data_IF_490649440457
#
_entry.id   IF_490649440457
#
_cell.length_a   1.000
_cell.length_b   1.000
_cell.length_c   1.000
_cell.angle_alpha   90.00
_cell.angle_beta   90.00
_cell.angle_gamma   90.00
#
_symmetry.space_group_name_H-M   'P 1'
#
loop_
_entity.id
_entity.type
_entity.pdbx_description
1 polymer ?
2 water ?
#
# COMPACT_ATOMS: atom_id res chain seq x y z
N UNK A 5 -2.34 -18.01 8.65
CA UNK A 5 -1.36 -19.10 8.53
C UNK A 5 0.07 -18.56 8.61
N UNK A 6 1.03 -19.47 8.77
CA UNK A 6 2.48 -19.19 8.87
C UNK A 6 2.95 -18.61 7.52
N UNK A 7 2.39 -19.10 6.42
CA UNK A 7 2.71 -18.61 5.05
C UNK A 7 2.28 -17.15 4.92
N UNK A 8 1.10 -16.79 5.42
CA UNK A 8 0.59 -15.40 5.34
C UNK A 8 1.49 -14.51 6.21
N UNK A 9 1.99 -15.06 7.31
CA UNK A 9 2.92 -14.39 8.24
C UNK A 9 4.23 -14.12 7.52
N UNK A 10 4.74 -15.09 6.78
CA UNK A 10 6.03 -14.97 6.08
C UNK A 10 5.84 -13.98 4.93
N UNK A 11 4.69 -14.00 4.27
CA UNK A 11 4.41 -13.08 3.15
C UNK A 11 4.42 -11.65 3.70
N UNK A 12 3.79 -11.43 4.85
CA UNK A 12 3.71 -10.11 5.51
C UNK A 12 5.12 -9.63 5.82
N UNK A 13 5.92 -10.46 6.47
CA UNK A 13 7.29 -10.11 6.90
C UNK A 13 8.11 -9.71 5.68
N UNK A 14 7.97 -10.41 4.57
CA UNK A 14 8.74 -10.13 3.34
C UNK A 14 8.25 -8.80 2.77
N UNK A 15 6.95 -8.60 2.67
CA UNK A 15 6.32 -7.34 2.15
C UNK A 15 6.87 -6.14 2.90
N UNK A 16 6.78 -6.16 4.23
CA UNK A 16 7.18 -5.03 5.11
C UNK A 16 8.68 -4.80 4.98
N UNK A 17 9.45 -5.86 4.93
CA UNK A 17 10.92 -5.78 4.81
C UNK A 17 11.25 -5.09 3.50
N UNK A 18 10.61 -5.46 2.40
CA UNK A 18 10.94 -4.82 1.11
C UNK A 18 10.44 -3.37 1.10
N UNK A 19 9.31 -3.08 1.73
CA UNK A 19 8.74 -1.72 1.74
C UNK A 19 9.66 -0.78 2.50
N UNK A 20 10.29 -1.21 3.58
CA UNK A 20 11.21 -0.34 4.34
C UNK A 20 12.37 0.03 3.42
N UNK A 21 12.91 -0.92 2.64
CA UNK A 21 14.02 -0.74 1.68
C UNK A 21 13.65 0.19 0.51
N UNK A 22 12.56 -0.11 -0.19
CA UNK A 22 12.07 0.56 -1.41
C UNK A 22 11.63 2.00 -1.10
N UNK A 23 11.03 2.26 0.06
CA UNK A 23 10.58 3.62 0.40
C UNK A 23 11.78 4.54 0.57
N UNK A 24 12.95 4.04 0.93
CA UNK A 24 14.13 4.96 0.96
C UNK A 24 14.49 5.49 -0.45
N UNK A 25 14.18 4.80 -1.55
CA UNK A 25 14.55 5.16 -2.94
C UNK A 25 13.61 6.24 -3.50
N UNK A 26 14.13 7.37 -4.01
CA UNK A 26 13.29 8.48 -4.52
C UNK A 26 12.56 8.01 -5.77
N UNK A 27 13.13 7.06 -6.51
CA UNK A 27 12.54 6.56 -7.75
C UNK A 27 11.25 5.80 -7.44
N UNK A 28 11.19 5.07 -6.33
CA UNK A 28 9.98 4.30 -5.97
C UNK A 28 8.82 5.26 -5.75
N UNK A 29 9.00 6.33 -4.98
CA UNK A 29 7.92 7.30 -4.74
C UNK A 29 7.51 7.90 -6.08
N UNK A 30 8.47 8.26 -6.94
CA UNK A 30 8.23 8.90 -8.25
C UNK A 30 7.37 7.98 -9.13
N UNK A 31 7.69 6.70 -9.18
CA UNK A 31 6.95 5.71 -9.99
C UNK A 31 5.52 5.65 -9.48
N UNK A 32 5.33 5.50 -8.18
CA UNK A 32 3.98 5.40 -7.57
C UNK A 32 3.20 6.64 -7.93
N UNK A 33 3.80 7.81 -7.77
CA UNK A 33 3.17 9.12 -8.07
C UNK A 33 2.73 9.16 -9.53
N UNK A 34 3.63 8.92 -10.48
CA UNK A 34 3.36 9.01 -11.93
C UNK A 34 2.23 8.04 -12.30
N UNK A 35 2.31 6.84 -11.78
CA UNK A 35 1.29 5.82 -12.08
C UNK A 35 -0.07 6.32 -11.60
N UNK A 36 -0.15 6.86 -10.39
CA UNK A 36 -1.42 7.38 -9.82
C UNK A 36 -1.90 8.60 -10.58
N UNK A 37 -1.05 9.44 -11.16
CA UNK A 37 -1.52 10.58 -12.00
C UNK A 37 -2.48 10.03 -13.07
N UNK A 38 -2.02 9.03 -13.81
CA UNK A 38 -2.79 8.37 -14.90
C UNK A 38 -4.00 7.60 -14.36
N UNK A 39 -3.87 6.87 -13.26
CA UNK A 39 -4.98 6.04 -12.70
C UNK A 39 -6.09 6.91 -12.17
N UNK A 40 -5.82 8.16 -11.74
CA UNK A 40 -6.88 9.06 -11.23
C UNK A 40 -7.77 9.57 -12.36
N UNK A 41 -7.34 9.44 -13.62
CA UNK A 41 -8.12 9.95 -14.77
C UNK A 41 -8.89 8.84 -15.48
N UNK A 42 -8.92 7.63 -14.96
CA UNK A 42 -9.69 6.53 -15.61
C UNK A 42 -10.76 6.03 -14.64
N UNK A 43 -11.75 5.33 -15.19
CA UNK A 43 -12.90 4.79 -14.45
C UNK A 43 -12.40 3.69 -13.50
N UNK A 44 -12.88 3.43 -12.26
CA UNK A 44 -13.82 4.26 -11.48
C UNK A 44 -13.21 5.42 -10.68
N UNK A 45 -11.88 5.44 -10.59
CA UNK A 45 -11.05 6.41 -9.84
C UNK A 45 -11.52 7.84 -10.07
N UNK A 46 -11.80 8.23 -11.31
CA UNK A 46 -12.19 9.60 -11.68
C UNK A 46 -13.54 9.99 -11.06
N UNK A 47 -14.44 9.06 -10.80
CA UNK A 47 -15.78 9.36 -10.22
C UNK A 47 -15.75 9.46 -8.70
N UNK A 48 -14.68 9.02 -8.04
CA UNK A 48 -14.65 8.87 -6.57
C UNK A 48 -14.69 10.20 -5.81
N UNK A 49 -15.38 10.25 -4.67
CA UNK A 49 -15.34 11.40 -3.73
C UNK A 49 -14.77 10.82 -2.43
N UNK A 50 -13.66 11.27 -1.77
CA UNK A 50 -12.79 12.41 -2.10
C UNK A 50 -12.03 12.25 -3.42
N UNK A 51 -11.68 13.35 -4.07
CA UNK A 51 -11.06 13.32 -5.40
C UNK A 51 -9.74 12.54 -5.31
N UNK A 52 -9.45 11.70 -6.30
CA UNK A 52 -8.29 10.79 -6.34
C UNK A 52 -6.99 11.58 -6.26
N UNK A 53 -6.88 12.63 -7.06
CA UNK A 53 -5.66 13.46 -7.17
C UNK A 53 -5.38 14.14 -5.83
N UNK A 54 -6.40 14.65 -5.18
CA UNK A 54 -6.26 15.35 -3.89
C UNK A 54 -5.76 14.32 -2.86
N UNK A 55 -6.31 13.12 -2.86
CA UNK A 55 -5.88 12.05 -1.92
C UNK A 55 -4.41 11.75 -2.18
N UNK A 56 -4.01 11.61 -3.42
CA UNK A 56 -2.62 11.27 -3.81
C UNK A 56 -1.69 12.38 -3.32
N UNK A 57 -2.09 13.63 -3.47
CA UNK A 57 -1.24 14.77 -3.09
C UNK A 57 -1.04 14.80 -1.58
N UNK A 58 -2.11 14.66 -0.81
CA UNK A 58 -2.07 14.72 0.68
C UNK A 58 -1.45 13.49 1.34
N UNK A 59 -1.80 12.27 0.92
CA UNK A 59 -1.44 11.03 1.64
C UNK A 59 -0.20 10.28 1.15
N UNK A 60 0.15 10.30 -0.13
CA UNK A 60 1.29 9.46 -0.57
C UNK A 60 2.58 9.88 0.12
N UNK A 61 2.92 11.17 0.31
CA UNK A 61 4.17 11.50 0.99
C UNK A 61 4.18 10.94 2.42
N UNK A 62 3.06 10.95 3.12
CA UNK A 62 2.95 10.44 4.50
C UNK A 62 2.99 8.92 4.52
N UNK A 63 2.38 8.24 3.55
CA UNK A 63 2.43 6.76 3.47
C UNK A 63 3.89 6.34 3.26
N UNK A 64 4.58 7.06 2.39
CA UNK A 64 6.01 6.81 2.06
C UNK A 64 6.81 7.03 3.34
N UNK A 65 6.51 8.09 4.09
CA UNK A 65 7.21 8.43 5.36
C UNK A 65 7.00 7.33 6.39
N UNK A 66 5.79 6.81 6.53
CA UNK A 66 5.47 5.77 7.52
C UNK A 66 6.44 4.60 7.38
N UNK A 67 6.71 4.15 6.16
CA UNK A 67 7.54 2.95 5.87
C UNK A 67 9.05 3.26 5.88
N UNK A 68 9.44 4.52 6.03
CA UNK A 68 10.84 4.95 6.25
C UNK A 68 11.15 5.02 7.75
N UNK A 69 10.18 4.78 8.63
CA UNK A 69 10.39 4.86 10.10
C UNK A 69 11.00 3.55 10.61
N UNK A 70 11.37 3.47 11.88
CA UNK A 70 12.06 2.26 12.40
C UNK A 70 10.99 1.20 12.67
N UNK A 71 10.77 0.28 11.73
CA UNK A 71 9.76 -0.79 11.86
C UNK A 71 10.49 -2.13 11.87
N UNK A 72 10.14 -3.03 12.79
CA UNK A 72 10.59 -4.43 12.83
C UNK A 72 9.50 -5.18 12.08
N UNK A 73 9.75 -5.78 10.89
CA UNK A 73 8.68 -6.45 10.17
C UNK A 73 8.00 -7.54 11.00
N UNK A 74 8.75 -8.33 11.74
CA UNK A 74 8.19 -9.45 12.53
C UNK A 74 7.21 -8.89 13.56
N UNK A 75 7.57 -7.78 14.21
CA UNK A 75 6.76 -7.15 15.26
C UNK A 75 5.48 -6.59 14.67
N UNK A 76 5.59 -5.88 13.54
CA UNK A 76 4.40 -5.25 12.91
C UNK A 76 3.38 -6.31 12.49
N UNK A 77 3.81 -7.36 11.81
CA UNK A 77 2.91 -8.42 11.32
C UNK A 77 2.30 -9.15 12.50
N UNK A 78 3.09 -9.37 13.54
CA UNK A 78 2.65 -10.10 14.75
C UNK A 78 1.57 -9.28 15.46
N UNK A 79 1.76 -7.98 15.55
CA UNK A 79 0.87 -7.06 16.29
C UNK A 79 -0.46 -6.90 15.55
N UNK A 80 -0.48 -6.98 14.22
CA UNK A 80 -1.73 -6.72 13.45
C UNK A 80 -2.45 -7.99 13.04
N UNK A 81 -2.11 -9.14 13.62
CA UNK A 81 -2.87 -10.39 13.42
C UNK A 81 -2.50 -11.19 12.20
N UNK A 82 -1.34 -10.98 11.60
CA UNK A 82 -0.97 -11.75 10.40
C UNK A 82 -0.08 -12.95 10.76
N UNK A 83 0.21 -13.21 12.03
CA UNK A 83 1.03 -14.36 12.50
C UNK A 83 0.31 -15.06 13.65
N UNK A 84 -0.78 -15.80 13.44
CA UNK A 84 -1.55 -16.33 14.55
C UNK A 84 -0.79 -17.28 15.47
N UNK A 85 0.19 -18.02 14.96
CA UNK A 85 0.97 -18.98 15.78
C UNK A 85 2.19 -18.27 16.40
N UNK A 86 2.52 -17.05 15.98
CA UNK A 86 3.67 -16.28 16.47
C UNK A 86 4.80 -16.26 15.46
N UNK B 7 18.48 -3.87 -9.44
CA UNK B 7 18.28 -3.81 -7.96
C UNK B 7 16.84 -3.38 -7.65
N UNK B 8 16.45 -2.15 -8.02
CA UNK B 8 15.11 -1.58 -7.80
C UNK B 8 14.10 -2.40 -8.58
N UNK B 9 14.48 -2.77 -9.79
CA UNK B 9 13.62 -3.56 -10.69
C UNK B 9 13.26 -4.85 -9.96
N UNK B 10 14.23 -5.51 -9.35
CA UNK B 10 14.04 -6.78 -8.61
C UNK B 10 13.11 -6.55 -7.42
N UNK B 11 13.32 -5.47 -6.66
CA UNK B 11 12.55 -5.17 -5.43
C UNK B 11 11.09 -4.92 -5.80
N UNK B 12 10.86 -4.28 -6.94
CA UNK B 12 9.54 -3.89 -7.44
C UNK B 12 8.75 -5.14 -7.81
N UNK B 13 9.33 -5.98 -8.64
CA UNK B 13 8.69 -7.21 -9.12
C UNK B 13 8.32 -8.07 -7.92
N UNK B 14 9.22 -8.18 -6.95
CA UNK B 14 8.99 -8.97 -5.72
C UNK B 14 7.81 -8.39 -4.93
N UNK B 15 7.78 -7.09 -4.71
CA UNK B 15 6.69 -6.44 -3.94
C UNK B 15 5.37 -6.59 -4.70
N UNK B 16 5.36 -6.35 -6.01
CA UNK B 16 4.10 -6.46 -6.79
C UNK B 16 3.60 -7.90 -6.69
N UNK B 17 4.48 -8.88 -6.87
CA UNK B 17 4.11 -10.31 -6.84
C UNK B 17 3.58 -10.69 -5.46
N UNK B 18 4.25 -10.30 -4.41
CA UNK B 18 3.80 -10.64 -3.05
C UNK B 18 2.44 -9.97 -2.78
N UNK B 19 2.22 -8.76 -3.27
CA UNK B 19 0.97 -8.00 -3.00
C UNK B 19 -0.26 -8.68 -3.63
N UNK B 20 -0.19 -9.22 -4.85
CA UNK B 20 -1.35 -9.89 -5.50
C UNK B 20 -1.73 -11.11 -4.64
N UNK B 21 -0.71 -11.84 -4.23
CA UNK B 21 -0.87 -13.03 -3.38
C UNK B 21 -1.61 -12.64 -2.10
N UNK B 22 -1.10 -11.64 -1.38
CA UNK B 22 -1.65 -11.19 -0.07
C UNK B 22 -3.07 -10.64 -0.21
N UNK B 23 -3.40 -9.96 -1.30
CA UNK B 23 -4.74 -9.34 -1.54
C UNK B 23 -5.85 -10.39 -1.73
N UNK B 24 -5.52 -11.65 -2.03
CA UNK B 24 -6.48 -12.79 -2.10
C UNK B 24 -6.86 -13.31 -0.70
N UNK B 25 -6.25 -12.82 0.38
CA UNK B 25 -6.59 -13.23 1.75
C UNK B 25 -7.49 -12.21 2.51
N UNK B 26 -8.56 -12.71 3.13
CA UNK B 26 -9.53 -11.91 3.90
C UNK B 26 -8.81 -11.34 5.11
N UNK B 27 -7.91 -12.12 5.71
CA UNK B 27 -7.15 -11.72 6.91
C UNK B 27 -6.29 -10.50 6.59
N UNK B 28 -5.75 -10.39 5.40
CA UNK B 28 -4.87 -9.26 5.00
C UNK B 28 -5.67 -7.97 4.91
N UNK B 29 -6.77 -7.99 4.17
CA UNK B 29 -7.64 -6.81 3.98
C UNK B 29 -8.14 -6.35 5.35
N UNK B 30 -8.55 -7.30 6.19
CA UNK B 30 -9.07 -7.06 7.56
C UNK B 30 -7.99 -6.42 8.44
N UNK B 31 -6.75 -6.88 8.35
CA UNK B 31 -5.61 -6.35 9.13
C UNK B 31 -5.31 -4.92 8.67
N UNK B 32 -5.26 -4.66 7.37
CA UNK B 32 -5.05 -3.30 6.83
C UNK B 32 -6.14 -2.39 7.36
N UNK B 33 -7.40 -2.79 7.22
CA UNK B 33 -8.58 -2.03 7.68
C UNK B 33 -8.41 -1.67 9.17
N UNK B 34 -8.14 -2.62 10.05
CA UNK B 34 -8.05 -2.35 11.50
C UNK B 34 -6.92 -1.36 11.80
N UNK B 35 -5.77 -1.57 11.18
CA UNK B 35 -4.61 -0.68 11.36
C UNK B 35 -4.99 0.74 10.93
N UNK B 36 -5.57 0.94 9.77
CA UNK B 36 -5.86 2.32 9.33
C UNK B 36 -6.97 2.93 10.17
N UNK B 37 -7.93 2.15 10.68
CA UNK B 37 -8.99 2.75 11.51
C UNK B 37 -8.34 3.40 12.74
N UNK B 38 -7.47 2.70 13.45
CA UNK B 38 -6.82 3.25 14.65
C UNK B 38 -5.83 4.35 14.25
N UNK B 39 -5.12 4.18 13.13
CA UNK B 39 -4.07 5.12 12.65
C UNK B 39 -4.70 6.44 12.19
N UNK B 40 -5.96 6.44 11.77
CA UNK B 40 -6.67 7.67 11.32
C UNK B 40 -7.01 8.59 12.50
N UNK B 41 -6.94 8.08 13.73
CA UNK B 41 -7.31 8.86 14.92
C UNK B 41 -6.10 9.49 15.62
N UNK B 42 -4.89 9.31 15.10
CA UNK B 42 -3.68 9.90 15.71
C UNK B 42 -3.04 10.89 14.74
N UNK B 43 -2.13 11.71 15.25
CA UNK B 43 -1.52 12.80 14.48
C UNK B 43 -0.49 12.23 13.49
N UNK B 44 -0.26 12.73 12.26
CA UNK B 44 -0.92 13.87 11.61
C UNK B 44 -2.22 13.52 10.87
N UNK B 45 -2.53 12.24 10.76
CA UNK B 45 -3.68 11.68 9.99
C UNK B 45 -5.00 12.34 10.35
N UNK B 46 -5.29 12.52 11.65
CA UNK B 46 -6.59 13.04 12.14
C UNK B 46 -6.83 14.49 11.72
N UNK B 47 -5.83 15.29 11.41
CA UNK B 47 -6.02 16.70 10.96
C UNK B 47 -6.07 16.82 9.44
N UNK B 48 -5.89 15.75 8.68
CA UNK B 48 -5.79 15.79 7.22
C UNK B 48 -7.14 16.04 6.54
N UNK B 49 -7.16 16.75 5.42
CA UNK B 49 -8.35 16.96 4.56
C UNK B 49 -7.95 16.40 3.18
N UNK B 50 -8.64 15.51 2.44
CA UNK B 50 -9.84 14.77 2.80
C UNK B 50 -9.66 13.86 4.01
N UNK B 51 -10.75 13.64 4.75
CA UNK B 51 -10.76 12.92 6.03
C UNK B 51 -10.18 11.52 5.83
N UNK B 52 -9.37 11.04 6.76
CA UNK B 52 -8.66 9.75 6.68
C UNK B 52 -9.68 8.61 6.66
N UNK B 53 -10.69 8.64 7.51
CA UNK B 53 -11.69 7.55 7.58
C UNK B 53 -12.43 7.46 6.26
N UNK B 54 -12.77 8.60 5.68
CA UNK B 54 -13.50 8.69 4.40
C UNK B 54 -12.65 8.08 3.28
N UNK B 55 -11.37 8.40 3.23
CA UNK B 55 -10.46 7.84 2.20
C UNK B 55 -10.42 6.33 2.38
N UNK B 56 -10.24 5.85 3.60
CA UNK B 56 -10.14 4.40 3.86
C UNK B 56 -11.41 3.70 3.37
N UNK B 57 -12.56 4.23 3.75
CA UNK B 57 -13.88 3.62 3.46
C UNK B 57 -14.10 3.55 1.96
N UNK B 58 -13.71 4.58 1.21
CA UNK B 58 -14.01 4.63 -0.24
C UNK B 58 -12.94 3.95 -1.07
N UNK B 59 -11.68 3.97 -0.64
CA UNK B 59 -10.60 3.52 -1.55
C UNK B 59 -10.06 2.13 -1.24
N UNK B 60 -10.06 1.68 0.00
CA UNK B 60 -9.39 0.40 0.32
C UNK B 60 -10.03 -0.75 -0.48
N UNK B 61 -11.36 -0.91 -0.57
CA UNK B 61 -11.90 -2.03 -1.34
C UNK B 61 -11.48 -1.97 -2.81
N UNK B 62 -11.42 -0.78 -3.38
CA UNK B 62 -11.05 -0.58 -4.79
C UNK B 62 -9.57 -0.93 -5.00
N UNK B 63 -8.65 -0.52 -4.13
CA UNK B 63 -7.22 -0.88 -4.26
C UNK B 63 -7.07 -2.39 -4.14
N UNK B 64 -7.72 -2.99 -3.14
CA UNK B 64 -7.71 -4.45 -2.91
C UNK B 64 -8.12 -5.16 -4.20
N UNK B 65 -9.27 -4.79 -4.75
CA UNK B 65 -9.83 -5.39 -5.98
C UNK B 65 -8.87 -5.17 -7.14
N UNK B 66 -8.17 -4.04 -7.16
CA UNK B 66 -7.15 -3.64 -8.18
C UNK B 66 -5.97 -4.59 -8.21
N UNK B 67 -5.42 -4.92 -7.06
CA UNK B 67 -4.23 -5.78 -6.95
C UNK B 67 -4.62 -7.26 -7.03
N UNK B 68 -5.90 -7.59 -6.99
CA UNK B 68 -6.32 -9.00 -7.05
C UNK B 68 -6.34 -9.47 -8.50
N UNK B 69 -6.74 -8.62 -9.43
CA UNK B 69 -6.93 -9.03 -10.84
C UNK B 69 -6.63 -7.99 -11.92
N UNK B 70 -5.91 -6.89 -11.67
CA UNK B 70 -5.76 -5.88 -12.76
C UNK B 70 -4.33 -5.68 -13.26
N UNK B 71 -3.27 -5.98 -12.48
CA UNK B 71 -1.85 -5.84 -12.95
C UNK B 71 -0.96 -7.01 -12.49
N UNK B 72 0.19 -7.19 -13.18
CA UNK B 72 1.30 -8.16 -12.98
C UNK B 72 2.67 -7.45 -12.89
N UNK B 73 3.69 -8.00 -12.18
CA UNK B 73 4.96 -7.30 -11.93
C UNK B 73 5.83 -6.81 -13.08
N UNK B 74 6.17 -7.64 -14.05
CA UNK B 74 7.09 -7.23 -15.13
C UNK B 74 6.47 -6.02 -15.81
N UNK B 75 5.21 -6.15 -16.19
CA UNK B 75 4.52 -5.07 -16.91
C UNK B 75 4.48 -3.82 -16.04
N UNK B 76 4.04 -3.88 -14.79
CA UNK B 76 3.95 -2.65 -13.96
C UNK B 76 5.31 -1.97 -13.82
N UNK B 77 6.32 -2.68 -13.32
CA UNK B 77 7.64 -2.09 -13.03
C UNK B 77 8.28 -1.55 -14.31
N UNK B 78 8.24 -2.30 -15.39
CA UNK B 78 8.86 -1.88 -16.67
C UNK B 78 8.15 -0.62 -17.18
N UNK B 79 6.82 -0.63 -17.12
CA UNK B 79 5.96 0.47 -17.62
C UNK B 79 6.22 1.74 -16.83
N UNK B 80 6.49 1.67 -15.52
CA UNK B 80 6.62 2.89 -14.69
C UNK B 80 8.08 3.26 -14.39
N UNK B 81 9.03 2.76 -15.17
CA UNK B 81 10.43 3.19 -15.10
C UNK B 81 11.29 2.57 -14.01
N UNK B 82 10.91 1.46 -13.41
CA UNK B 82 11.76 0.83 -12.37
C UNK B 82 12.67 -0.23 -12.99
N UNK B 83 12.43 -0.64 -14.23
CA UNK B 83 13.25 -1.62 -14.98
C UNK B 83 13.65 -1.05 -16.35
#
# INVERSE_FOLDING_TARGET
SHAGANDLCQECEDIVHLLTKMTKEDAFQEAIRKFWEQECDILPWKLLWPRCRQVLDVYLPLWIDYFQSQINPKAWCNHWGLCPRGQ
SHAGANDLCQECEDIVHLLTKMTKEDAFQEAIRKFWEQECDILPWKLLWPRCRQVLDVYLPLWIDYFQSQINPKAWCNHWGLCPRGQ
#
